data_IF_844315930093
#
_entry.id   IF_844315930093
#
_cell.length_a   1.000
_cell.length_b   1.000
_cell.length_c   1.000
_cell.angle_alpha   90.00
_cell.angle_beta   90.00
_cell.angle_gamma   90.00
#
_symmetry.space_group_name_H-M   'P 1'
#
loop_
_entity.id
_entity.type
_entity.pdbx_description
1 polymer ?
#
# COMPACT_ATOMS: atom_id res chain seq x y z
N UNK A 1 6.51 -16.47 4.81
CA UNK A 1 8.20 -15.67 4.90
C UNK A 1 7.92 -15.67 2.87
N UNK A 2 7.42 -14.42 2.92
CA UNK A 2 6.77 -13.96 1.72
C UNK A 2 8.22 -12.84 1.32
N UNK A 3 9.31 -13.06 0.43
CA UNK A 3 10.42 -12.09 0.30
C UNK A 3 10.14 -11.48 -0.73
N UNK A 4 10.34 -9.90 0.12
CA UNK A 4 9.98 -8.65 -0.46
C UNK A 4 11.53 -8.44 -1.13
N UNK A 5 11.50 -8.42 -2.76
CA UNK A 5 12.88 -8.42 -3.49
C UNK A 5 12.52 -6.71 -3.57
N UNK A 6 13.52 -6.16 -2.91
CA UNK A 6 13.91 -4.51 -2.77
C UNK A 6 14.09 -4.08 -4.13
N UNK A 7 13.78 -2.98 -4.23
CA UNK A 7 13.81 -2.20 -5.80
C UNK A 7 14.68 -0.83 -4.67
N UNK A 8 15.91 -0.66 -6.37
CA UNK A 8 16.93 0.03 -5.74
C UNK A 8 16.22 1.66 -6.30
N UNK A 9 16.34 2.20 -4.70
CA UNK A 9 16.11 4.08 -4.58
C UNK A 9 13.98 4.02 -4.24
N UNK A 10 13.11 3.28 -4.32
CA UNK A 10 12.00 3.13 -3.91
C UNK A 10 11.62 3.16 -2.55
N UNK A 11 11.22 3.94 -1.97
CA UNK A 11 10.76 3.36 -0.55
C UNK A 11 9.53 2.48 -0.06
N UNK A 12 10.16 1.15 0.46
CA UNK A 12 8.77 0.13 0.71
C UNK A 12 7.99 0.80 2.05
N UNK A 13 6.70 0.71 1.21
CA UNK A 13 5.92 0.31 2.67
C UNK A 13 5.10 -0.71 3.00
N UNK A 14 4.73 -1.00 3.79
CA UNK A 14 4.08 -2.42 4.55
C UNK A 14 3.17 -1.83 5.43
N UNK A 15 1.75 -1.98 4.74
CA UNK A 15 -0.05 -1.36 5.50
C UNK A 15 -0.73 -2.84 5.65
N UNK A 16 -1.18 -2.96 6.94
CA UNK A 16 -1.91 -4.06 7.09
C UNK A 16 -3.50 -3.85 7.57
N UNK A 17 -4.10 -4.01 7.12
CA UNK A 17 -5.48 -3.98 7.03
C UNK A 17 -6.62 -4.95 7.77
N UNK A 18 -6.64 -5.32 9.06
CA UNK A 18 -6.90 -6.05 9.83
C UNK A 18 -8.67 -6.67 9.66
N UNK A 19 -9.34 -5.42 9.32
CA UNK A 19 -10.92 -5.55 9.26
C UNK A 19 -11.38 -4.50 7.63
N UNK A 20 -12.48 -5.05 7.28
CA UNK A 20 -13.12 -4.94 5.95
C UNK A 20 -13.58 -2.97 6.29
N UNK A 21 -13.94 -3.01 7.44
CA UNK A 21 -14.27 -1.57 8.00
C UNK A 21 -13.03 -0.70 7.77
N UNK A 22 -11.87 -0.77 8.53
CA UNK A 22 -10.67 -0.94 8.44
C UNK A 22 -10.12 -0.42 6.75
N UNK A 23 -10.37 -0.62 5.81
CA UNK A 23 -10.31 -1.26 4.49
C UNK A 23 -10.97 0.40 3.95
N UNK A 24 -12.49 0.06 3.79
CA UNK A 24 -13.14 1.33 4.01
C UNK A 24 -12.94 2.55 3.95
N UNK A 25 -12.69 2.65 5.10
CA UNK A 25 -12.35 3.76 5.94
C UNK A 25 -11.12 4.27 5.28
N UNK A 26 -9.60 3.52 4.52
CA UNK A 26 -9.02 4.27 3.67
C UNK A 26 -9.06 3.81 2.20
N UNK A 27 -9.81 3.47 1.62
CA UNK A 27 -9.82 3.39 0.36
C UNK A 27 -10.73 4.56 -0.02
N UNK A 28 -10.10 4.99 -1.35
CA UNK A 28 -10.43 6.00 -1.97
C UNK A 28 -10.94 5.95 -3.17
N UNK A 29 -12.01 5.72 -3.30
CA UNK A 29 -12.81 5.11 -5.08
C UNK A 29 -13.15 6.07 -6.01
N UNK A 30 -12.63 7.29 -5.79
CA UNK A 30 -13.08 8.23 -6.85
C UNK A 30 -11.53 8.59 -7.26
N UNK A 31 -10.47 7.69 -6.95
CA UNK A 31 -9.03 8.16 -7.74
C UNK A 31 -9.05 6.38 -8.86
N UNK A 32 -8.62 7.30 -10.10
CA UNK A 32 -9.07 6.32 -11.02
C UNK A 32 -7.79 4.89 -10.80
N UNK A 33 -8.41 4.35 -10.86
CA UNK A 33 -7.40 2.59 -10.83
C UNK A 33 -7.96 2.33 -9.31
N UNK A 34 -8.55 3.34 -8.54
CA UNK A 34 -8.66 2.61 -7.14
C UNK A 34 -7.50 3.53 -6.50
N UNK A 35 -7.54 4.14 -4.75
CA UNK A 35 -6.59 4.74 -3.99
C UNK A 35 -6.61 3.90 -3.00
N UNK A 36 -5.57 4.14 -2.13
CA UNK A 36 -5.80 3.77 -0.40
C UNK A 36 -4.63 4.76 -0.10
N UNK A 37 -5.66 4.88 1.24
CA UNK A 37 -5.00 6.14 1.97
C UNK A 37 -3.71 5.14 3.23
N UNK A 38 -2.28 6.10 2.93
CA UNK A 38 -1.24 5.04 3.75
C UNK A 38 -0.87 6.17 4.84
N UNK A 39 -1.04 6.40 6.03
CA UNK A 39 -0.59 7.11 7.60
C UNK A 39 1.09 6.75 7.12
N UNK A 40 1.83 8.14 7.22
CA UNK A 40 3.43 7.97 7.62
C UNK A 40 3.72 9.19 7.71
N UNK A 41 4.80 9.21 8.50
CA UNK A 41 5.48 9.96 8.97
C UNK A 41 6.69 10.64 8.17
N UNK A 42 6.99 9.79 7.07
CA UNK A 42 7.72 10.33 6.05
C UNK A 42 7.14 11.54 4.72
N UNK A 43 8.25 12.38 4.68
CA UNK A 43 7.64 13.35 3.45
C UNK A 43 7.52 12.11 2.21
N UNK A 44 6.66 12.65 1.07
CA UNK A 44 6.71 11.91 -0.16
C UNK A 44 6.37 13.52 -0.89
N UNK A 45 6.66 13.36 -2.38
CA UNK A 45 6.69 14.29 -3.17
C UNK A 45 5.43 13.41 -3.93
N UNK A 46 4.62 14.60 -4.88
CA UNK A 46 3.96 13.53 -6.05
C UNK A 46 4.56 13.49 -7.06
N UNK A 47 4.23 11.99 -7.36
CA UNK A 47 5.33 11.07 -8.46
C UNK A 47 6.07 10.47 -7.76
N UNK A 48 6.40 10.46 -6.65
CA UNK A 48 7.39 9.47 -5.92
C UNK A 48 7.26 7.89 -6.34
N UNK A 49 7.48 7.05 -6.99
CA UNK A 49 7.53 5.51 -7.17
C UNK A 49 7.80 5.02 -5.68
N UNK A 50 6.54 4.57 -5.51
CA UNK A 50 6.34 3.56 -3.67
C UNK A 50 6.15 2.75 -4.48
N UNK A 51 6.66 1.33 -3.69
CA UNK A 51 6.12 0.26 -3.55
C UNK A 51 5.07 -0.10 -2.05
N UNK A 52 3.54 -0.38 -2.13
CA UNK A 52 3.18 -0.60 -1.02
C UNK A 52 2.89 -2.42 -0.95
N UNK A 53 2.94 -2.93 -0.12
CA UNK A 53 3.09 -3.99 0.25
C UNK A 53 1.57 -4.18 1.16
N UNK A 54 0.29 -4.67 0.79
CA UNK A 54 -1.15 -4.52 1.41
C UNK A 54 -1.15 -6.08 2.37
N UNK A 55 -1.45 -6.02 3.26
CA UNK A 55 -2.10 -7.46 3.75
C UNK A 55 -3.45 -6.86 4.00
N UNK A 56 -4.62 -7.73 3.27
CA UNK A 56 -5.77 -7.07 3.39
C UNK A 56 -6.27 -8.55 4.35
N UNK A 57 -7.43 -8.34 4.97
CA UNK A 57 -8.61 -9.12 5.90
C UNK A 57 -8.83 -10.53 5.07
N UNK A 58 -8.72 -11.53 5.64
CA UNK A 58 -9.02 -12.63 4.68
C UNK A 58 -8.04 -12.75 3.64
N UNK A 59 -7.21 -12.48 3.43
CA UNK A 59 -6.01 -12.67 2.21
C UNK A 59 -4.69 -13.31 2.88
N UNK A 60 -4.07 -14.32 2.77
CA UNK A 60 -3.13 -14.76 3.35
C UNK A 60 -1.71 -14.84 2.40
N UNK A 61 -1.91 -14.07 1.30
CA UNK A 61 -0.90 -13.20 0.78
C UNK A 61 -0.76 -11.94 0.38
N UNK A 62 0.16 -10.99 0.77
CA UNK A 62 0.82 -9.70 0.73
C UNK A 62 0.43 -9.36 -0.71
N UNK A 63 -0.05 -8.54 -1.27
CA UNK A 63 -0.20 -8.21 -2.78
C UNK A 63 0.57 -6.47 -2.51
N UNK A 64 1.27 -6.67 -3.86
CA UNK A 64 2.32 -6.02 -4.02
C UNK A 64 1.72 -4.70 -4.88
N UNK A 65 1.48 -3.26 -4.62
CA UNK A 65 1.26 -2.22 -5.55
C UNK A 65 2.08 -1.41 -5.76
N UNK A 66 2.54 -1.21 -7.23
CA UNK A 66 3.25 -0.53 -7.44
C UNK A 66 2.40 1.26 -7.71
N UNK A 67 2.89 2.30 -7.20
CA UNK A 67 2.22 3.29 -7.29
C UNK A 67 3.13 4.11 -9.13
N UNK A 68 2.76 4.44 -9.35
CA UNK A 68 3.10 5.60 -10.75
C UNK A 68 2.90 6.83 -10.35
#
# INVERSE_FOLDING_TARGET
MGVVTMAANGKLLKLAIPTAEELHLRYMSFVNGGGLFVSTETAYVLADEVYLLVDLPNETQQVGVGGE
#
